data_IF_365156598462
#
_entry.id   IF_365156598462
#
_cell.length_a   1.000
_cell.length_b   1.000
_cell.length_c   1.000
_cell.angle_alpha   90.00
_cell.angle_beta   90.00
_cell.angle_gamma   90.00
#
_symmetry.space_group_name_H-M   'P 1'
#
loop_
_entity.id
_entity.type
_entity.pdbx_description
1 polymer ?
#
# COMPACT_ATOMS: atom_id res chain seq x y z
N UNK A 1 16.75 -8.79 -41.88
CA UNK A 1 17.61 -7.32 -41.97
C UNK A 1 15.96 -6.17 -42.05
N UNK A 2 16.38 -5.58 -40.94
CA UNK A 2 15.55 -4.25 -40.93
C UNK A 2 15.83 -3.22 -41.14
N UNK A 3 15.13 -2.63 -42.40
CA UNK A 3 15.93 -1.43 -42.79
C UNK A 3 15.65 0.14 -41.91
N UNK A 4 17.18 0.73 -41.46
CA UNK A 4 17.07 1.58 -41.06
C UNK A 4 16.33 3.29 -41.37
N UNK A 5 15.60 3.66 -41.20
CA UNK A 5 14.73 4.97 -41.90
C UNK A 5 13.40 4.95 -41.49
N UNK A 6 12.78 4.10 -41.59
CA UNK A 6 11.12 4.31 -41.57
C UNK A 6 10.51 4.92 -40.37
N UNK A 7 9.66 5.61 -40.22
CA UNK A 7 9.04 6.23 -39.22
C UNK A 7 7.47 5.41 -38.92
N UNK A 8 8.15 5.17 -37.63
CA UNK A 8 7.50 4.15 -37.20
C UNK A 8 6.06 5.27 -35.94
N UNK A 9 4.72 5.10 -36.39
CA UNK A 9 3.85 5.72 -35.94
C UNK A 9 3.15 4.78 -34.50
N UNK A 10 2.78 5.03 -33.64
CA UNK A 10 1.87 4.18 -32.78
C UNK A 10 0.96 5.15 -32.45
N UNK A 11 -0.26 4.73 -33.03
CA UNK A 11 -1.45 5.11 -32.93
C UNK A 11 -2.39 4.63 -31.76
N UNK A 12 -2.33 5.14 -30.61
CA UNK A 12 -4.11 4.37 -29.73
C UNK A 12 -4.75 5.21 -29.54
N UNK A 13 -5.56 4.69 -29.69
CA UNK A 13 -7.38 4.58 -30.10
C UNK A 13 -7.99 4.34 -28.65
N UNK A 14 -8.52 5.53 -28.21
CA UNK A 14 -9.06 5.51 -26.85
C UNK A 14 -10.62 6.24 -27.36
N UNK A 15 -11.95 5.13 -26.64
CA UNK A 15 -12.99 5.50 -26.85
C UNK A 15 -13.26 6.51 -25.71
N UNK A 16 -13.88 7.84 -26.15
CA UNK A 16 -14.08 8.82 -25.58
C UNK A 16 -15.40 8.72 -24.59
N UNK A 17 -16.60 8.04 -25.35
CA UNK A 17 -17.28 7.65 -24.63
C UNK A 17 -17.67 6.02 -23.72
N UNK A 18 -16.41 5.75 -23.92
CA UNK A 18 -16.20 4.60 -22.35
C UNK A 18 -16.34 5.59 -21.57
N UNK A 19 -17.28 6.67 -20.68
CA UNK A 19 -16.73 6.82 -19.36
C UNK A 19 -16.39 5.40 -18.60
N UNK A 20 -15.85 5.38 -18.14
CA UNK A 20 -14.87 4.33 -17.07
C UNK A 20 -16.23 4.12 -16.31
N UNK A 21 -17.37 3.25 -16.80
CA UNK A 21 -18.16 3.05 -15.54
C UNK A 21 -17.41 2.06 -14.31
N UNK A 22 -18.36 3.00 -13.40
CA UNK A 22 -17.27 2.98 -11.76
C UNK A 22 -17.19 1.40 -11.74
N UNK A 23 -16.23 1.43 -10.74
CA UNK A 23 -16.07 -0.03 -10.61
C UNK A 23 -16.87 -0.82 -10.06
N UNK A 24 -17.74 -0.15 -9.56
CA UNK A 24 -19.55 -0.69 -8.56
C UNK A 24 -20.15 -1.60 -9.83
N UNK A 25 -19.93 -1.35 -11.28
CA UNK A 25 -21.05 -1.67 -12.38
C UNK A 25 -20.11 -3.17 -12.70
N UNK A 26 -19.23 -3.67 -12.22
CA UNK A 26 -18.78 -4.80 -12.39
C UNK A 26 -19.50 -5.74 -11.92
N UNK A 27 -20.33 -6.79 -12.58
CA UNK A 27 -21.44 -7.88 -11.82
C UNK A 27 -20.29 -8.50 -10.77
N UNK A 28 -19.09 -8.90 -10.19
CA UNK A 28 -18.46 -9.40 -9.13
C UNK A 28 -17.92 -8.52 -8.11
N UNK A 29 -18.02 -6.70 -8.48
CA UNK A 29 -18.00 -6.18 -7.82
C UNK A 29 -19.08 -5.74 -6.65
N UNK A 30 -20.31 -6.01 -7.43
CA UNK A 30 -21.11 -5.63 -7.21
C UNK A 30 -22.27 -6.60 -6.09
N UNK A 31 -21.76 -8.60 -7.10
CA UNK A 31 -21.53 -9.31 -5.47
C UNK A 31 -21.30 -9.40 -4.57
N UNK A 32 -19.85 -9.08 -4.55
CA UNK A 32 -19.15 -8.96 -3.04
C UNK A 32 -18.99 -7.73 -2.96
N UNK A 33 -19.71 -6.80 -2.88
CA UNK A 33 -19.69 -5.36 -2.29
C UNK A 33 -19.33 -5.06 -1.31
N UNK A 34 -19.15 -5.86 -0.11
CA UNK A 34 -18.52 -6.09 1.40
C UNK A 34 -16.61 -6.00 1.35
N UNK A 35 -16.46 -7.19 0.21
CA UNK A 35 -15.32 -7.49 0.03
C UNK A 35 -14.31 -6.04 -0.76
N UNK A 36 -15.33 -5.33 -1.44
CA UNK A 36 -14.36 -3.65 -2.12
C UNK A 36 -14.97 -2.87 -1.56
N UNK A 37 -14.67 -2.43 0.12
CA UNK A 37 -15.16 -0.75 0.50
C UNK A 37 -14.07 -0.15 0.42
N UNK A 38 -14.32 1.16 0.24
CA UNK A 38 -13.91 1.80 -0.52
C UNK A 38 -12.61 2.34 0.39
N UNK A 39 -12.91 2.44 1.73
CA UNK A 39 -11.76 2.36 2.65
C UNK A 39 -12.27 1.18 3.71
N UNK A 40 -11.16 0.60 4.29
CA UNK A 40 -10.56 -0.79 5.44
C UNK A 40 -11.10 -0.44 6.34
N UNK A 41 -11.88 -1.26 7.24
CA UNK A 41 -12.63 -1.28 8.24
C UNK A 41 -11.82 -1.34 9.74
N UNK A 42 -11.26 -2.17 8.84
CA UNK A 42 -10.30 -2.90 10.62
C UNK A 42 -8.92 -3.88 9.96
N UNK A 43 -8.88 -4.73 10.97
CA UNK A 43 -8.22 -5.67 10.51
C UNK A 43 -8.40 -7.20 10.31
N UNK A 44 -8.33 -7.54 9.37
CA UNK A 44 -9.49 -8.95 8.95
C UNK A 44 -9.12 -9.46 10.53
N UNK A 45 -10.50 -10.59 10.18
CA UNK A 45 -10.74 -11.74 11.41
C UNK A 45 -9.58 -12.29 11.84
N UNK A 46 -8.96 -12.86 12.58
CA UNK A 46 -8.39 -14.11 13.16
C UNK A 46 -8.41 -15.44 12.10
N UNK A 47 -7.18 -15.36 11.46
CA UNK A 47 -6.67 -16.73 10.76
C UNK A 47 -6.32 -17.64 11.77
N UNK A 48 -6.70 -19.30 11.07
CA UNK A 48 -5.90 -20.22 11.89
C UNK A 48 -4.80 -20.22 11.07
N UNK A 49 -3.88 -19.49 10.40
CA UNK A 49 -2.53 -19.53 9.74
C UNK A 49 -2.04 -18.42 10.34
N UNK A 50 -1.41 -17.88 11.50
CA UNK A 50 -0.35 -17.08 11.69
C UNK A 50 0.56 -16.72 10.53
N UNK A 51 0.61 -16.01 9.99
CA UNK A 51 1.71 -15.28 9.35
C UNK A 51 3.29 -14.58 10.21
N UNK A 52 3.94 -15.95 10.18
CA UNK A 52 5.42 -15.58 10.79
C UNK A 52 5.91 -14.59 10.12
N UNK A 53 7.27 -14.15 10.31
CA UNK A 53 8.40 -13.73 9.89
C UNK A 53 9.89 -14.23 10.41
N UNK A 54 10.21 -15.48 9.45
CA UNK A 54 11.46 -16.46 10.11
C UNK A 54 12.59 -15.58 9.55
N UNK A 55 13.94 -15.69 10.39
CA UNK A 55 14.96 -14.68 10.85
C UNK A 55 15.77 -16.37 10.77
N UNK A 56 16.99 -15.96 9.62
CA UNK A 56 18.10 -16.64 9.96
C UNK A 56 18.65 -16.96 11.38
N UNK A 57 19.08 -18.29 11.62
CA UNK A 57 19.48 -18.62 12.94
C UNK A 57 20.86 -17.52 13.35
N UNK A 58 20.86 -17.02 14.49
CA UNK A 58 21.88 -15.95 14.74
C UNK A 58 21.41 -14.44 14.48
N UNK A 59 20.20 -14.42 13.53
CA UNK A 59 20.13 -12.90 12.78
C UNK A 59 19.99 -12.19 14.64
N UNK A 60 20.95 -10.75 14.51
CA UNK A 60 20.67 -9.78 15.87
C UNK A 60 19.29 -8.78 15.54
N UNK A 61 18.68 -7.94 16.12
CA UNK A 61 17.86 -7.24 16.01
C UNK A 61 18.70 -5.96 15.29
N UNK A 62 18.33 -5.15 14.31
CA UNK A 62 18.63 -4.34 13.85
C UNK A 62 17.88 -2.72 14.35
N UNK A 63 18.16 -2.01 14.85
CA UNK A 63 17.55 -0.61 14.77
C UNK A 63 18.46 0.48 14.43
N UNK A 64 17.90 1.17 13.66
CA UNK A 64 18.16 2.94 12.71
C UNK A 64 17.50 3.90 13.22
N UNK A 65 18.14 4.90 13.62
CA UNK A 65 17.63 6.30 13.94
C UNK A 65 16.76 6.48 13.06
N UNK A 66 15.43 7.61 13.13
CA UNK A 66 14.83 7.82 12.27
C UNK A 66 15.70 8.94 11.44
N UNK A 67 15.28 9.42 9.87
CA UNK A 67 15.74 10.71 9.46
C UNK A 67 15.41 11.57 10.13
N UNK A 68 15.95 12.83 9.78
CA UNK A 68 15.54 14.24 10.10
C UNK A 68 14.53 14.44 8.87
N UNK A 69 13.16 15.01 9.41
CA UNK A 69 12.68 15.65 8.54
C UNK A 69 12.45 16.78 8.73
N UNK A 70 11.63 17.21 7.89
CA UNK A 70 11.04 18.91 7.91
C UNK A 70 10.23 18.95 8.85
N UNK A 71 9.49 20.21 9.48
CA UNK A 71 8.25 20.18 10.52
C UNK A 71 7.18 19.74 9.80
N UNK A 72 6.86 20.21 8.19
CA UNK A 72 5.59 19.17 7.44
C UNK A 72 5.43 18.16 7.45
N UNK A 73 6.88 17.47 6.93
CA UNK A 73 6.57 16.28 6.93
C UNK A 73 6.33 15.36 8.31
N UNK A 74 7.07 16.06 9.30
CA UNK A 74 6.70 15.58 10.82
C UNK A 74 5.38 15.51 10.76
N UNK A 75 4.42 16.66 10.54
CA UNK A 75 2.96 16.99 10.98
C UNK A 75 2.12 15.83 10.36
N UNK A 76 2.67 15.37 8.78
CA UNK A 76 1.96 14.93 7.70
C UNK A 76 1.96 13.34 8.99
N UNK A 77 3.46 13.05 9.23
CA UNK A 77 3.58 11.62 9.55
C UNK A 77 3.02 10.87 10.80
N UNK A 78 2.69 12.39 11.57
CA UNK A 78 1.87 11.97 12.65
C UNK A 78 0.30 12.21 12.66
N UNK A 79 -0.03 12.72 11.58
CA UNK A 79 -1.75 12.18 11.51
C UNK A 79 -1.66 11.07 10.68
N UNK A 80 -1.28 10.47 9.65
CA UNK A 80 -1.12 9.07 9.23
C UNK A 80 -0.81 8.10 10.72
N UNK A 81 0.28 7.77 11.51
CA UNK A 81 0.30 7.30 12.67
C UNK A 81 -1.02 7.33 13.55
N UNK A 82 -1.53 8.35 13.67
CA UNK A 82 -2.36 8.39 14.28
C UNK A 82 -3.70 7.26 13.91
N UNK A 83 -3.87 7.96 12.92
CA UNK A 83 -5.03 7.08 11.65
C UNK A 83 -4.75 5.58 11.66
N UNK A 84 -3.34 5.14 11.41
CA UNK A 84 -3.56 3.55 11.44
C UNK A 84 -3.27 3.09 12.88
N UNK A 85 -3.39 4.23 13.98
CA UNK A 85 -3.52 3.54 15.25
C UNK A 85 -4.96 3.33 15.23
N UNK A 86 -5.35 4.34 15.22
CA UNK A 86 -7.11 4.62 15.43
C UNK A 86 -7.91 3.22 14.67
N UNK A 87 -7.37 3.33 13.58
CA UNK A 87 -7.76 1.51 12.65
C UNK A 87 -7.24 0.18 12.80
N UNK A 88 -6.64 0.69 14.32
CA UNK A 88 -6.45 -0.94 14.87
C UNK A 88 -4.74 -1.70 13.74
N UNK A 89 -4.42 -0.59 12.66
CA UNK A 89 -3.26 -1.40 11.85
C UNK A 89 -2.06 -1.33 12.44
N UNK A 90 -1.81 -0.93 13.59
CA UNK A 90 -0.38 -0.31 14.40
C UNK A 90 -0.42 -0.39 15.96
N UNK A 91 0.14 -1.11 16.37
CA UNK A 91 0.25 -0.21 17.81
C UNK A 91 1.85 0.19 18.45
N UNK A 92 1.68 0.58 19.68
CA UNK A 92 3.35 1.11 20.02
C UNK A 92 3.84 -0.22 20.31
N UNK A 93 5.01 0.04 20.28
CA UNK A 93 6.15 -1.54 20.46
C UNK A 93 7.03 -1.38 20.68
N UNK A 94 7.63 -1.62 21.92
CA UNK A 94 9.47 -1.86 22.61
C UNK A 94 10.14 -2.60 22.01
N UNK A 95 10.19 -2.72 20.48
CA UNK A 95 10.93 -3.45 19.83
C UNK A 95 12.55 -3.76 19.32
N UNK A 96 13.19 -4.35 19.31
CA UNK A 96 14.32 -4.11 19.39
C UNK A 96 15.14 -3.76 17.95
N UNK A 97 14.09 -4.34 17.27
CA UNK A 97 14.25 -3.92 15.74
C UNK A 97 13.69 -2.10 15.41
N UNK A 98 14.36 -1.63 14.65
CA UNK A 98 13.75 -0.72 14.25
C UNK A 98 14.59 0.26 12.78
N UNK A 99 13.39 0.55 11.75
CA UNK A 99 13.36 0.76 10.73
C UNK A 99 12.88 2.21 10.57
N UNK A 100 13.90 3.02 9.99
CA UNK A 100 13.33 4.56 9.74
C UNK A 100 12.33 4.51 8.69
N UNK A 101 11.17 5.46 9.20
CA UNK A 101 10.38 5.91 8.12
C UNK A 101 10.27 6.94 7.01
N UNK A 102 9.80 7.08 6.04
CA UNK A 102 10.20 8.64 5.11
C UNK A 102 8.40 8.23 4.58
N UNK A 103 7.98 10.01 4.30
CA UNK A 103 7.01 10.44 3.46
C UNK A 103 6.90 10.64 1.95
#
# INVERSE_FOLDING_TARGET
MWKKGCPVFLASVRDLNLEVSSISEIPVVREFADIFPEELIGLPPDREVEFSIDVFPGTAPISKAPYRMASKELSELKVQLQELVDRGFVRPSVSPWGAPVFL
#
